data_IF_198934208601
#
_entry.id   IF_198934208601
#
_cell.length_a   1.000
_cell.length_b   1.000
_cell.length_c   1.000
_cell.angle_alpha   90.00
_cell.angle_beta   90.00
_cell.angle_gamma   90.00
#
_symmetry.space_group_name_H-M   'P 1'
#
loop_
_entity.id
_entity.type
_entity.pdbx_description
1 polymer ?
#
# COMPACT_ATOMS: atom_id res chain seq x y z
N UNK A 1 -48.98 -8.10 -27.62
CA UNK A 1 -48.45 -7.78 -26.63
C UNK A 1 -47.27 -7.16 -25.79
N UNK A 2 -46.92 -5.74 -26.36
CA UNK A 2 -45.24 -5.30 -25.90
C UNK A 2 -45.07 -5.04 -24.35
N UNK A 3 -44.12 -5.23 -24.17
CA UNK A 3 -43.59 -5.11 -22.62
C UNK A 3 -42.20 -4.42 -22.55
N UNK A 4 -42.48 -3.16 -23.07
CA UNK A 4 -41.22 -2.35 -22.46
C UNK A 4 -40.50 -1.98 -21.18
N UNK A 5 -39.81 -2.69 -20.77
CA UNK A 5 -39.62 -2.74 -19.22
C UNK A 5 -38.51 -1.25 -19.62
N UNK A 6 -38.98 -0.15 -19.06
CA UNK A 6 -38.10 1.31 -18.85
C UNK A 6 -37.94 0.55 -17.62
N UNK A 7 -36.62 1.34 -17.77
CA UNK A 7 -35.39 1.16 -15.86
C UNK A 7 -35.39 2.69 -15.91
N UNK A 8 -36.28 2.76 -14.76
CA UNK A 8 -36.34 4.37 -14.24
C UNK A 8 -35.14 4.64 -13.52
N UNK A 9 -34.15 4.85 -13.95
CA UNK A 9 -32.78 5.47 -13.20
C UNK A 9 -33.34 6.97 -12.10
N UNK A 10 -33.50 6.43 -11.01
CA UNK A 10 -33.73 7.35 -9.90
C UNK A 10 -32.26 8.12 -10.09
N UNK A 11 -32.00 9.57 -10.47
CA UNK A 11 -31.00 10.62 -10.72
C UNK A 11 -30.78 10.83 -8.86
N UNK A 12 -30.23 10.08 -8.00
CA UNK A 12 -29.83 10.62 -6.65
C UNK A 12 -28.73 11.82 -6.24
N UNK A 13 -29.76 12.84 -6.89
CA UNK A 13 -28.70 13.88 -6.39
C UNK A 13 -28.58 14.14 -5.08
N UNK A 14 -26.73 13.58 -4.80
CA UNK A 14 -26.58 14.08 -3.73
C UNK A 14 -25.91 15.41 -3.55
N UNK A 15 -26.78 16.32 -2.75
CA UNK A 15 -26.19 17.54 -2.60
C UNK A 15 -25.27 17.67 -1.73
N UNK A 16 -24.30 16.96 -2.28
CA UNK A 16 -22.62 17.43 -1.59
C UNK A 16 -23.02 19.08 -1.25
N UNK A 17 -22.62 19.39 -0.04
CA UNK A 17 -22.11 20.55 0.46
C UNK A 17 -20.81 20.91 0.21
N UNK A 18 -20.61 21.49 -1.15
CA UNK A 18 -19.34 22.06 -2.11
C UNK A 18 -18.98 23.20 -1.07
N UNK A 19 -18.70 23.44 0.05
CA UNK A 19 -18.04 24.58 0.92
C UNK A 19 -16.66 24.59 0.39
N UNK A 20 -16.33 25.36 -0.96
CA UNK A 20 -15.58 25.96 -2.07
C UNK A 20 -14.50 26.37 -0.24
N UNK A 21 -13.85 26.34 0.21
CA UNK A 21 -12.51 27.28 1.81
C UNK A 21 -12.31 28.48 0.65
N UNK A 22 -12.82 29.40 1.09
CA UNK A 22 -13.63 30.68 0.41
C UNK A 22 -11.75 31.61 0.65
N UNK A 23 -10.88 31.06 1.44
CA UNK A 23 -9.79 31.18 1.93
C UNK A 23 -8.45 31.07 0.59
N UNK A 24 -8.74 30.35 -0.44
CA UNK A 24 -7.62 29.75 -1.09
C UNK A 24 -6.71 28.98 -0.67
N UNK A 25 -6.66 28.54 0.39
CA UNK A 25 -5.91 27.82 1.07
C UNK A 25 -6.06 26.30 0.92
N UNK A 26 -5.58 25.01 0.83
CA UNK A 26 -5.29 23.76 0.89
C UNK A 26 -5.42 23.23 1.64
N UNK A 27 -6.04 22.05 2.22
CA UNK A 27 -5.36 21.17 3.26
C UNK A 27 -4.04 21.01 3.20
N UNK A 28 -3.45 20.30 2.16
CA UNK A 28 -2.20 19.81 2.01
C UNK A 28 -1.75 20.75 0.71
N UNK A 29 -0.29 20.59 0.68
CA UNK A 29 0.70 20.84 -0.59
C UNK A 29 0.62 19.93 -1.86
N UNK A 30 1.58 18.72 -1.44
CA UNK A 30 0.78 17.37 -1.91
C UNK A 30 -0.27 16.22 -1.24
N UNK A 31 -0.84 15.41 -1.85
CA UNK A 31 -1.61 14.41 -1.26
C UNK A 31 -1.57 13.23 -2.61
N UNK A 32 -0.54 12.44 -2.28
CA UNK A 32 -0.13 10.90 -2.87
C UNK A 32 -0.95 10.22 -2.54
N UNK A 33 -1.61 9.48 -3.33
CA UNK A 33 -2.39 8.31 -3.92
C UNK A 33 -1.93 7.47 -4.38
N UNK A 34 -1.58 6.66 -3.39
CA UNK A 34 -0.68 5.02 -3.05
C UNK A 34 0.65 5.03 -2.34
N UNK A 35 0.16 4.38 -1.12
CA UNK A 35 1.62 3.98 -0.33
C UNK A 35 2.58 2.83 -0.94
N UNK A 36 3.10 2.88 -1.97
CA UNK A 36 3.53 1.90 -2.78
C UNK A 36 5.07 2.83 -2.62
N UNK A 37 5.77 2.20 -3.90
CA UNK A 37 7.61 2.52 -3.86
C UNK A 37 7.37 3.90 -4.11
N UNK A 38 7.32 4.02 -5.07
CA UNK A 38 6.57 5.61 -5.74
C UNK A 38 6.06 6.25 -4.46
N UNK A 39 5.05 6.56 -4.22
CA UNK A 39 4.20 7.02 -3.45
C UNK A 39 5.19 7.59 -2.30
N UNK A 40 5.61 6.27 -1.78
CA UNK A 40 6.60 6.92 -0.19
C UNK A 40 7.90 7.30 -0.79
N UNK A 41 8.05 7.12 -1.65
CA UNK A 41 9.59 8.28 -2.09
C UNK A 41 8.85 9.60 -2.61
N UNK A 42 8.17 10.10 -3.39
CA UNK A 42 7.36 11.09 -3.48
C UNK A 42 7.48 11.62 -2.37
N UNK A 43 6.52 10.78 -1.14
CA UNK A 43 6.35 11.85 0.00
C UNK A 43 6.84 12.14 0.88
N UNK A 44 7.70 11.00 0.92
CA UNK A 44 9.23 11.79 1.92
C UNK A 44 9.79 12.82 1.31
N UNK A 45 10.31 12.88 0.09
CA UNK A 45 10.96 14.18 -0.51
C UNK A 45 10.39 15.38 -0.10
N UNK A 46 9.11 15.06 -0.86
CA UNK A 46 8.01 16.53 -0.75
C UNK A 46 8.46 16.90 0.52
N UNK A 47 7.89 15.95 1.48
CA UNK A 47 8.10 16.47 3.20
C UNK A 47 9.30 17.08 3.51
N UNK A 48 10.97 16.31 2.75
CA UNK A 48 11.79 17.37 3.20
C UNK A 48 12.10 18.80 2.91
N UNK A 49 11.72 18.85 1.53
CA UNK A 49 11.55 20.00 0.82
C UNK A 49 10.36 21.06 1.62
N UNK A 50 9.64 20.90 2.88
CA UNK A 50 9.01 21.57 3.75
C UNK A 50 7.68 21.73 2.86
N UNK A 51 7.06 20.97 2.19
CA UNK A 51 5.98 20.74 2.02
C UNK A 51 4.89 20.21 3.11
N UNK A 52 3.65 20.40 3.18
CA UNK A 52 2.65 19.39 4.17
C UNK A 52 2.18 18.41 3.28
N UNK A 53 2.42 17.30 3.62
CA UNK A 53 2.18 16.14 2.73
C UNK A 53 1.13 15.18 3.19
N UNK A 54 0.25 14.35 2.50
CA UNK A 54 -0.39 13.28 3.29
C UNK A 54 -0.52 12.25 2.03
N UNK A 55 -0.49 10.99 2.35
CA UNK A 55 -0.69 9.72 1.67
C UNK A 55 -1.72 9.15 1.65
N UNK A 56 -2.44 8.53 1.01
CA UNK A 56 -3.44 7.33 1.09
C UNK A 56 -3.19 6.56 0.59
N UNK A 57 -3.32 5.34 1.05
CA UNK A 57 -3.08 3.91 0.93
C UNK A 57 -3.90 3.02 1.46
N UNK A 58 -4.58 1.74 0.32
CA UNK A 58 -5.87 0.99 0.07
C UNK A 58 -5.08 -0.21 -0.99
N UNK A 59 -5.37 -1.19 0.06
CA UNK A 59 -5.22 -2.68 -0.34
C UNK A 59 -6.87 -3.33 -0.38
N UNK A 60 -6.67 -3.26 -1.70
CA UNK A 60 -8.42 -3.86 -1.66
C UNK A 60 -8.00 -5.52 -1.52
N UNK A 61 -8.66 -6.06 -0.84
CA UNK A 61 -8.49 -8.03 -0.56
C UNK A 61 -8.83 -8.72 -1.79
N UNK A 62 -7.84 -9.81 -2.15
CA UNK A 62 -7.71 -10.08 -3.37
C UNK A 62 -9.44 -11.01 -3.14
N UNK A 63 -9.61 -11.89 -4.49
CA UNK A 63 -10.89 -12.83 -4.47
C UNK A 63 -10.73 -13.85 -3.37
N UNK A 64 -9.50 -14.47 -2.59
CA UNK A 64 -9.54 -14.92 -1.46
C UNK A 64 -9.78 -14.11 -0.33
N UNK A 65 -9.33 -12.87 -0.01
CA UNK A 65 -9.80 -11.96 0.66
C UNK A 65 -7.97 -11.40 1.88
N UNK A 66 -7.11 -11.79 1.16
CA UNK A 66 -5.71 -11.87 1.20
C UNK A 66 -5.42 -9.92 1.23
N UNK A 67 -4.83 -9.84 1.92
CA UNK A 67 -4.73 -8.23 1.94
C UNK A 67 -3.00 -8.05 2.79
N UNK A 68 -2.45 -6.54 2.51
CA UNK A 68 -1.39 -6.60 3.49
C UNK A 68 -1.63 -5.51 4.15
N UNK A 69 0.05 -4.65 4.75
CA UNK A 69 0.01 -3.70 5.40
C UNK A 69 0.98 -2.42 4.72
N UNK A 70 1.24 -1.55 4.54
CA UNK A 70 1.68 -0.35 3.97
C UNK A 70 3.08 -0.81 3.31
N UNK A 71 3.22 -0.08 2.24
CA UNK A 71 4.56 -0.39 1.33
C UNK A 71 4.97 -0.94 0.09
N UNK A 72 2.83 -1.04 -0.81
CA UNK A 72 2.91 -1.46 -1.82
C UNK A 72 3.66 -2.92 -2.46
N UNK A 73 3.43 -3.08 -3.49
CA UNK A 73 3.01 -4.28 -4.00
C UNK A 73 4.82 -4.93 -3.69
N UNK A 74 5.86 -4.45 -3.81
CA UNK A 74 7.37 -4.79 -3.71
C UNK A 74 8.08 -4.94 -2.61
N UNK A 75 7.18 -4.65 -1.45
CA UNK A 75 7.37 -4.53 0.10
C UNK A 75 6.38 -6.06 0.28
N UNK A 76 5.04 -6.05 -0.19
CA UNK A 76 4.30 -6.95 0.39
C UNK A 76 4.43 -8.60 -0.17
N UNK A 77 4.33 -8.36 -1.69
CA UNK A 77 3.40 -9.44 -2.47
C UNK A 77 4.93 -9.36 -4.03
N UNK A 78 5.82 -8.46 -3.93
CA UNK A 78 6.39 -8.66 -4.99
C UNK A 78 8.17 -9.08 -4.65
N UNK A 79 8.89 -7.86 -4.75
CA UNK A 79 10.45 -8.11 -4.82
C UNK A 79 10.56 -8.56 -3.83
N UNK A 80 10.10 -7.99 -2.52
CA UNK A 80 11.30 -8.67 -1.31
C UNK A 80 10.64 -10.33 -0.82
N UNK A 81 9.56 -10.50 -0.90
CA UNK A 81 9.14 -12.05 -0.53
C UNK A 81 9.52 -12.75 -1.70
N UNK A 82 9.73 -12.35 -2.87
CA UNK A 82 10.23 -13.12 -3.88
C UNK A 82 11.55 -13.59 -4.04
N UNK A 83 12.53 -12.13 -3.31
CA UNK A 83 14.10 -12.50 -3.18
C UNK A 83 14.29 -13.23 -1.88
N UNK A 84 13.50 -13.15 -1.28
CA UNK A 84 13.97 -14.30 0.01
C UNK A 84 13.41 -15.82 0.01
N UNK A 85 12.16 -16.22 -0.63
CA UNK A 85 12.29 -16.88 -1.00
C UNK A 85 12.98 -17.96 -2.52
N UNK A 86 13.76 -16.79 -3.05
CA UNK A 86 14.44 -17.64 -3.84
C UNK A 86 16.01 -17.62 -3.38
N UNK A 87 16.28 -16.49 -2.48
CA UNK A 87 17.92 -17.22 -1.28
C UNK A 87 17.23 -18.40 -1.08
N UNK A 88 16.24 -18.75 -0.12
CA UNK A 88 16.06 -20.29 0.42
C UNK A 88 16.45 -21.36 -0.33
N UNK A 89 16.21 -21.20 -1.56
CA UNK A 89 15.96 -21.96 -3.05
C UNK A 89 17.79 -22.25 -2.82
N UNK A 90 18.35 -20.94 -3.20
CA UNK A 90 19.79 -20.90 -3.32
C UNK A 90 20.66 -21.65 -2.40
N UNK A 91 19.86 -21.68 -1.00
CA UNK A 91 20.87 -22.10 0.30
C UNK A 91 20.69 -23.59 0.19
N UNK A 92 19.51 -24.44 -0.74
CA UNK A 92 18.95 -25.91 -0.98
C UNK A 92 20.11 -26.17 -1.72
N UNK A 93 20.58 -25.50 -2.79
CA UNK A 93 21.62 -26.15 -3.38
C UNK A 93 22.89 -25.64 -2.85
N UNK A 94 23.29 -24.75 -2.30
CA UNK A 94 24.40 -24.13 -1.13
C UNK A 94 24.59 -25.73 -0.11
N UNK A 95 23.67 -25.76 0.11
CA UNK A 95 23.83 -26.93 1.76
C UNK A 95 24.22 -28.50 0.57
N UNK A 96 24.13 -28.81 -0.83
CA UNK A 96 24.43 -29.81 -1.43
C UNK A 96 25.66 -29.75 -1.50
N UNK A 97 26.26 -28.66 -2.05
CA UNK A 97 27.65 -28.24 -2.45
C UNK A 97 28.67 -28.55 -1.34
N UNK A 98 28.06 -28.12 -0.38
CA UNK A 98 28.96 -27.72 1.57
C UNK A 98 29.22 -28.81 1.05
N UNK A 99 28.95 -30.10 0.53
CA UNK A 99 29.31 -31.78 1.05
C UNK A 99 31.33 -31.89 0.23
N UNK A 100 30.97 -31.42 -0.94
CA UNK A 100 32.18 -31.21 -1.94
C UNK A 100 32.99 -30.79 -1.02
N UNK A 101 32.93 -29.53 -0.02
CA UNK A 101 34.09 -28.69 0.69
C UNK A 101 34.63 -29.12 1.45
N UNK A 102 33.94 -30.39 2.31
CA UNK A 102 34.52 -30.98 3.42
C UNK A 102 33.24 -31.05 4.58
N UNK A 103 32.52 -30.49 4.40
CA UNK A 103 30.67 -30.46 5.04
C UNK A 103 30.21 -31.50 5.42
N UNK A 104 30.62 -31.93 6.52
CA UNK A 104 29.34 -33.36 7.02
C UNK A 104 28.24 -32.83 7.21
N UNK A 105 27.03 -33.29 6.58
CA UNK A 105 26.14 -33.07 6.43
C UNK A 105 25.16 -34.02 6.29
N UNK A 106 23.81 -34.57 7.16
CA UNK A 106 22.45 -35.73 6.98
C UNK A 106 22.42 -35.99 5.50
N UNK A 107 22.44 -37.49 5.20
CA UNK A 107 22.12 -37.25 3.50
C UNK A 107 20.57 -36.27 3.63
N UNK A 108 19.79 -36.80 4.11
CA UNK A 108 18.36 -35.58 3.75
C UNK A 108 17.77 -34.56 4.58
N UNK A 109 18.35 -33.16 3.52
CA UNK A 109 17.50 -32.16 4.68
C UNK A 109 16.49 -31.78 4.00
N UNK A 110 15.81 -31.47 5.08
CA UNK A 110 13.91 -31.41 4.86
C UNK A 110 14.14 -29.67 4.90
N UNK A 111 13.64 -28.82 4.07
CA UNK A 111 12.97 -27.82 4.28
C UNK A 111 10.94 -27.84 4.63
N UNK A 112 11.59 -26.86 5.44
CA UNK A 112 9.92 -26.03 6.14
C UNK A 112 9.03 -24.93 5.34
N UNK A 113 8.01 -25.27 4.41
CA UNK A 113 7.52 -24.20 4.27
C UNK A 113 6.76 -23.12 4.96
N UNK A 114 6.29 -23.48 6.67
CA UNK A 114 5.92 -22.94 7.40
C UNK A 114 6.66 -22.03 7.81
N UNK A 115 8.35 -22.09 8.69
CA UNK A 115 9.22 -21.34 8.73
C UNK A 115 9.84 -20.76 7.68
N UNK A 116 10.06 -21.13 6.65
CA UNK A 116 10.08 -19.76 5.53
C UNK A 116 9.14 -18.96 5.68
N UNK A 117 7.83 -19.80 5.11
CA UNK A 117 6.90 -18.36 5.13
C UNK A 117 6.67 -16.88 6.07
N UNK A 118 6.92 -17.85 7.86
CA UNK A 118 6.83 -17.00 8.92
C UNK A 118 7.96 -15.83 9.30
N UNK A 119 9.08 -16.33 8.44
CA UNK A 119 10.20 -15.60 8.32
C UNK A 119 10.24 -14.15 7.24
N UNK A 120 9.66 -15.06 6.18
CA UNK A 120 9.06 -13.59 4.71
C UNK A 120 8.37 -12.36 5.58
N UNK A 121 6.88 -13.29 6.15
CA UNK A 121 5.96 -12.60 6.74
C UNK A 121 6.76 -11.42 7.48
N UNK A 122 7.35 -12.28 8.68
CA UNK A 122 8.27 -11.33 9.55
C UNK A 122 9.04 -10.08 9.40
N UNK A 123 9.57 -10.61 8.19
CA UNK A 123 10.54 -9.23 7.72
C UNK A 123 9.37 -8.27 7.04
N UNK A 124 8.32 -9.06 6.44
CA UNK A 124 7.72 -8.07 5.24
C UNK A 124 6.87 -7.26 6.37
N UNK A 125 6.49 -7.69 7.90
CA UNK A 125 5.31 -6.82 9.24
C UNK A 125 6.88 -5.78 9.38
N UNK A 126 8.20 -6.11 9.32
CA UNK A 126 8.88 -5.13 9.84
C UNK A 126 9.35 -3.47 9.44
N UNK A 127 9.13 -4.43 7.60
CA UNK A 127 9.10 -3.21 6.59
C UNK A 127 7.67 -2.30 6.48
N UNK A 128 7.23 -2.96 6.69
CA UNK A 128 5.32 -2.39 6.68
C UNK A 128 5.62 -0.79 8.23
N UNK A 129 5.98 -1.31 9.38
CA UNK A 129 6.26 -0.84 10.76
C UNK A 129 7.56 0.46 10.27
N UNK A 130 8.56 0.13 9.29
CA UNK A 130 9.54 0.93 9.43
C UNK A 130 8.62 2.41 8.60
N UNK A 131 8.13 2.18 7.48
CA UNK A 131 7.23 3.01 6.38
C UNK A 131 6.63 3.48 7.16
N UNK A 132 5.94 3.24 8.06
CA UNK A 132 5.00 4.33 9.00
C UNK A 132 5.84 5.02 9.82
N UNK A 133 6.37 4.66 10.68
CA UNK A 133 7.93 5.62 11.81
C UNK A 133 8.32 6.21 10.12
N UNK A 134 8.97 5.96 9.35
CA UNK A 134 9.57 7.08 8.26
C UNK A 134 8.50 7.95 8.09
N UNK A 135 7.30 7.72 8.27
CA UNK A 135 6.25 8.80 7.32
C UNK A 135 6.04 9.95 8.86
N UNK A 136 6.20 9.16 9.53
CA UNK A 136 5.68 10.20 10.74
C UNK A 136 7.04 11.17 11.57
N UNK A 137 8.22 10.68 11.09
CA UNK A 137 9.05 11.12 11.53
C UNK A 137 9.31 12.13 10.22
N UNK A 138 8.97 12.34 8.86
CA UNK A 138 9.00 13.33 8.42
C UNK A 138 7.68 14.01 8.07
N UNK A 139 6.80 14.07 9.68
CA UNK A 139 5.68 15.04 9.38
C UNK A 139 4.82 14.45 8.20
N UNK A 140 4.55 13.50 7.49
CA UNK A 140 3.71 12.70 6.38
C UNK A 140 2.43 12.78 6.79
N UNK A 141 1.46 12.63 6.91
CA UNK A 141 0.05 12.22 7.43
C UNK A 141 -0.03 10.97 6.52
N UNK A 142 -0.43 9.82 7.15
CA UNK A 142 -0.76 8.48 6.38
C UNK A 142 -2.05 8.60 6.90
N UNK A 143 -3.09 8.19 5.67
CA UNK A 143 -4.53 7.52 5.62
C UNK A 143 -4.49 6.50 4.99
N UNK A 144 -5.39 5.17 5.79
CA UNK A 144 -5.38 3.95 5.19
C UNK A 144 -7.09 4.50 4.53
N UNK A 145 -7.01 4.97 3.45
CA UNK A 145 -8.06 5.37 2.81
C UNK A 145 -8.13 4.99 1.47
N UNK A 146 -9.33 4.53 0.51
CA UNK A 146 -9.44 4.20 -1.00
C UNK A 146 -9.13 5.52 -1.46
N UNK A 147 -8.28 6.45 -2.07
CA UNK A 147 -8.49 7.85 -2.31
C UNK A 147 -8.79 7.58 -3.59
N UNK A 148 -9.61 8.41 -4.58
CA UNK A 148 -10.26 8.84 -5.44
C UNK A 148 -10.15 10.56 -5.74
N UNK A 149 -9.62 10.48 -7.38
CA UNK A 149 -9.17 12.08 -7.90
C UNK A 149 -11.28 12.49 -7.70
N UNK A 150 -11.22 13.53 -7.44
CA UNK A 150 -12.97 14.32 -7.52
C UNK A 150 -12.61 15.25 -8.67
N UNK A 151 -11.68 16.48 -8.48
CA UNK A 151 -11.23 16.92 -9.49
C UNK A 151 -9.80 17.43 -9.49
N UNK A 152 -8.71 18.40 -9.80
CA UNK A 152 -7.55 18.91 -9.93
C UNK A 152 -7.17 18.89 -8.67
N UNK A 153 -7.84 19.49 -7.60
CA UNK A 153 -7.32 19.72 -6.60
C UNK A 153 -8.29 19.49 -5.27
N UNK A 154 -8.83 18.28 -5.35
CA UNK A 154 -9.94 17.66 -4.54
C UNK A 154 -9.82 16.05 -4.14
N UNK A 155 -9.32 15.47 -3.33
CA UNK A 155 -8.76 13.97 -3.22
C UNK A 155 -10.71 13.16 -2.26
N UNK A 156 -11.04 12.56 -2.43
CA UNK A 156 -12.12 11.91 -1.52
C UNK A 156 -11.18 10.64 -1.41
N UNK A 157 -11.06 10.62 0.15
CA UNK A 157 -10.61 9.15 0.70
C UNK A 157 -12.02 8.45 1.18
N UNK A 158 -12.11 6.84 1.00
CA UNK A 158 -13.07 6.27 1.54
C UNK A 158 -12.42 5.43 2.41
N UNK A 159 -12.96 4.92 3.58
CA UNK A 159 -12.51 4.03 4.79
C UNK A 159 -13.00 2.53 4.21
N UNK A 160 -12.58 1.65 5.18
CA UNK A 160 -13.00 0.50 5.36
C UNK A 160 -14.50 0.65 5.50
N UNK A 161 -14.66 1.77 7.03
CA UNK A 161 -16.70 1.78 7.10
C UNK A 161 -17.57 2.22 6.45
N UNK A 162 -17.09 3.05 5.14
CA UNK A 162 -17.46 3.48 4.24
C UNK A 162 -18.02 4.93 4.70
N UNK A 163 -16.63 5.34 6.12
CA UNK A 163 -16.61 7.13 6.48
C UNK A 163 -16.24 7.40 5.31
N UNK A 164 -16.38 8.58 4.57
CA UNK A 164 -15.78 9.58 3.49
C UNK A 164 -15.12 10.34 4.38
N UNK A 165 -14.01 11.23 3.56
CA UNK A 165 -13.22 12.20 3.96
C UNK A 165 -12.88 12.43 3.28
N UNK A 166 -12.56 14.26 2.46
CA UNK A 166 -12.51 14.82 1.56
C UNK A 166 -11.07 15.92 1.86
N UNK A 167 -10.01 15.93 1.17
CA UNK A 167 -9.01 16.48 1.15
C UNK A 167 -8.55 17.75 -0.33
N UNK A 168 -8.42 18.78 0.42
CA UNK A 168 -7.78 20.11 -0.62
C UNK A 168 -6.54 19.85 -0.82
N UNK A 169 -5.91 20.40 -1.91
CA UNK A 169 -4.82 19.91 -1.88
C UNK A 169 -4.20 20.63 -3.65
N UNK A 170 -3.06 21.14 -3.29
CA UNK A 170 -2.25 21.92 -4.45
C UNK A 170 -1.98 21.04 -5.55
N UNK A 171 -1.35 19.86 -5.39
CA UNK A 171 -1.01 19.06 -6.15
C UNK A 171 -1.72 17.49 -5.82
N UNK A 172 -1.43 16.57 -6.58
CA UNK A 172 -1.79 15.07 -6.55
C UNK A 172 -0.62 14.48 -7.22
#
# INVERSE_FOLDING_TARGET
>A
ALCLYRHRWKRIRYLYNFTRNLTGKYDYDLVVIGGGSGGLACSKEAAQLGQKVAVLDYVEPSAKGTKWGLGGTCVNVGCIPKKLMHQAALLGTAVKDAKMYGWQLPETVRHDWTTLAEAVQNHVRSLNWGHRVQLQDKNVKYLNLKGSLVDGHTVRGLSKAGKETVLTTKNV
#
